data_IF_973523665602
#
_entry.id   IF_973523665602
#
_cell.length_a   1.000
_cell.length_b   1.000
_cell.length_c   1.000
_cell.angle_alpha   90.00
_cell.angle_beta   90.00
_cell.angle_gamma   90.00
#
_symmetry.space_group_name_H-M   'P 1'
#
loop_
_entity.id
_entity.type
_entity.pdbx_description
1 polymer ?
#
# COMPACT_ATOMS: atom_id res chain seq x y z
N UNK A 1 5.93 -6.98 9.16
CA UNK A 1 5.66 -5.59 9.04
C UNK A 1 4.66 -4.77 8.83
N UNK A 2 4.32 -3.94 9.42
CA UNK A 2 3.19 -2.27 8.95
C UNK A 2 3.08 -2.32 8.01
N UNK A 3 2.10 -1.35 7.73
CA UNK A 3 2.46 -0.57 6.81
C UNK A 3 1.26 0.59 6.66
N UNK A 4 1.74 2.20 5.81
CA UNK A 4 0.60 3.10 6.35
C UNK A 4 -0.54 3.44 5.67
N UNK A 5 -0.72 2.61 5.06
CA UNK A 5 -2.05 2.48 4.41
C UNK A 5 -2.69 0.83 4.28
N UNK A 6 -2.15 0.01 4.11
CA UNK A 6 -2.98 -1.28 4.17
C UNK A 6 -3.13 -2.07 5.60
N UNK A 7 -2.16 -1.63 6.39
CA UNK A 7 -1.73 -2.00 7.91
C UNK A 7 -0.93 -2.85 7.88
N UNK A 8 -1.05 -3.89 7.41
CA UNK A 8 -0.25 -5.15 7.15
C UNK A 8 0.31 -4.98 5.83
N UNK A 9 1.90 -5.13 5.96
CA UNK A 9 2.26 -5.64 4.92
C UNK A 9 2.33 -7.16 4.73
N UNK A 10 1.07 -7.65 4.99
CA UNK A 10 0.94 -8.67 4.73
C UNK A 10 0.65 -9.70 3.11
N UNK A 11 0.20 -11.32 2.57
CA UNK A 11 -0.03 -11.38 1.84
C UNK A 11 -0.57 -11.18 0.78
N UNK A 12 -1.49 -10.44 1.21
CA UNK A 12 -2.59 -9.62 0.26
C UNK A 12 -1.61 -8.82 -0.13
N UNK A 13 -1.18 -7.53 0.16
CA UNK A 13 -0.50 -6.28 0.06
C UNK A 13 0.29 -6.71 -0.76
N UNK A 14 1.39 -7.57 -0.73
CA UNK A 14 2.29 -8.12 -1.15
C UNK A 14 2.29 -8.80 -2.60
N UNK A 15 1.23 -9.48 -2.39
CA UNK A 15 1.17 -9.64 -4.12
C UNK A 15 0.53 -8.73 -4.55
N UNK A 16 -0.50 -7.79 -4.39
CA UNK A 16 -1.51 -7.24 -5.08
C UNK A 16 -0.34 -5.87 -5.89
N UNK A 17 0.94 -5.60 -4.89
CA UNK A 17 1.84 -4.53 -5.43
C UNK A 17 2.94 -4.90 -6.02
N UNK A 18 3.44 -6.23 -5.79
CA UNK A 18 4.92 -6.85 -6.06
C UNK A 18 4.68 -7.96 -7.39
N UNK A 19 3.79 -8.59 -7.38
CA UNK A 19 2.92 -9.63 -8.96
C UNK A 19 2.51 -8.97 -9.42
N UNK A 20 2.85 -7.44 -9.73
CA UNK A 20 1.64 -6.61 -11.36
C UNK A 20 2.96 -6.30 -11.47
N UNK A 21 2.41 -5.40 -13.08
CA UNK A 21 2.97 -4.31 -13.28
C UNK A 21 3.24 -2.88 -13.50
N UNK A 22 3.82 -2.01 -13.73
CA UNK A 22 4.40 -0.71 -12.73
C UNK A 22 2.85 0.01 -13.15
N UNK A 23 1.71 -0.33 -14.31
CA UNK A 23 1.04 0.71 -14.48
C UNK A 23 -0.29 0.21 -13.64
N UNK A 24 -0.39 -1.23 -13.57
CA UNK A 24 -1.49 -2.01 -12.55
C UNK A 24 -0.69 -1.47 -11.17
N UNK A 25 0.15 -1.53 -10.71
CA UNK A 25 0.91 -1.11 -9.14
C UNK A 25 0.30 0.44 -8.75
N UNK A 26 0.80 1.51 -10.42
CA UNK A 26 0.29 2.98 -10.60
C UNK A 26 -1.73 2.82 -10.26
N UNK A 27 -2.30 2.36 -10.78
CA UNK A 27 -3.65 2.29 -10.91
C UNK A 27 -4.23 2.11 -9.01
N UNK A 28 -3.95 0.69 -8.98
CA UNK A 28 -3.95 0.95 -6.90
C UNK A 28 -3.91 1.60 -6.23
N UNK A 29 -2.77 2.91 -6.38
CA UNK A 29 -2.61 4.35 -5.67
C UNK A 29 -3.34 5.30 -6.40
N UNK A 30 -3.34 5.54 -7.54
CA UNK A 30 -3.93 6.61 -8.55
C UNK A 30 -5.13 6.66 -8.97
N UNK A 31 -6.15 7.54 -9.11
CA UNK A 31 -7.33 7.91 -9.73
C UNK A 31 -6.81 7.88 -11.43
N UNK A 32 -5.87 8.22 -11.71
CA UNK A 32 -5.77 8.06 -13.16
C UNK A 32 -4.57 8.67 -13.57
N UNK A 33 -4.34 9.41 -14.67
CA UNK A 33 -2.74 10.64 -15.59
C UNK A 33 -2.98 11.16 -14.52
N UNK A 34 -1.35 11.82 -14.64
CA UNK A 34 -0.97 13.32 -13.67
C UNK A 34 -1.99 14.60 -15.34
N UNK A 35 -2.25 15.69 -14.31
CA UNK A 35 -3.11 16.54 -14.67
C UNK A 35 -1.55 18.22 -15.05
N UNK A 36 -2.20 18.69 -15.89
CA UNK A 36 -2.01 20.18 -15.99
C UNK A 36 -2.06 21.30 -15.48
N UNK A 37 -1.68 21.93 -14.72
CA UNK A 37 -2.00 23.32 -14.00
C UNK A 37 -1.16 24.36 -14.51
N UNK A 38 -2.52 24.77 -16.07
CA UNK A 38 -1.98 25.44 -16.68
C UNK A 38 -1.28 26.83 -16.50
N UNK A 39 -1.68 27.55 -15.67
CA UNK A 39 -1.53 28.75 -14.63
C UNK A 39 0.14 28.51 -14.33
N UNK A 40 0.28 27.48 -14.16
CA UNK A 40 2.62 27.28 -13.81
C UNK A 40 2.64 27.34 -14.47
N UNK A 41 2.29 26.36 -16.04
CA UNK A 41 3.00 25.49 -16.80
C UNK A 41 3.79 26.99 -17.62
N UNK A 42 5.12 26.65 -17.94
CA UNK A 42 5.92 27.75 -18.54
C UNK A 42 6.69 27.27 -19.92
N UNK A 43 6.17 26.07 -20.25
CA UNK A 43 6.14 25.22 -21.68
C UNK A 43 7.53 24.28 -21.51
N UNK A 44 8.13 24.24 -20.48
CA UNK A 44 9.98 24.20 -20.87
C UNK A 44 10.28 22.75 -20.99
N UNK A 45 9.34 22.29 -21.42
CA UNK A 45 9.78 20.62 -21.74
C UNK A 45 10.54 19.69 -20.99
N UNK A 46 10.75 19.83 -19.90
CA UNK A 46 11.39 18.86 -18.89
C UNK A 46 10.30 17.78 -18.67
N UNK A 47 9.12 17.94 -18.91
CA UNK A 47 8.23 16.66 -18.58
C UNK A 47 8.23 15.79 -19.63
N UNK A 48 8.81 16.43 -20.99
CA UNK A 48 8.72 15.85 -21.91
C UNK A 48 9.68 14.72 -22.34
N UNK A 49 10.51 15.49 -22.14
CA UNK A 49 12.18 14.67 -22.26
C UNK A 49 12.37 13.80 -21.19
N UNK A 50 11.65 13.43 -20.18
CA UNK A 50 11.95 13.07 -19.02
C UNK A 50 10.60 11.69 -19.48
N UNK A 51 9.63 11.56 -19.96
CA UNK A 51 8.38 10.83 -20.25
C UNK A 51 8.85 9.70 -21.18
N UNK A 52 9.26 8.46 -20.41
CA UNK A 52 9.52 6.87 -21.53
C UNK A 52 8.27 6.17 -22.62
N UNK A 53 7.27 6.98 -22.37
CA UNK A 53 6.33 6.42 -23.15
C UNK A 53 5.85 7.49 -24.26
N UNK A 54 7.01 8.80 -24.08
CA UNK A 54 6.51 9.76 -25.22
C UNK A 54 4.72 10.56 -25.15
N UNK A 55 4.42 10.36 -23.74
CA UNK A 55 2.98 10.60 -23.56
C UNK A 55 2.47 12.06 -23.08
N UNK A 56 3.81 12.59 -23.21
CA UNK A 56 3.71 14.26 -23.21
C UNK A 56 3.87 15.49 -23.86
N UNK A 57 3.49 16.38 -24.71
CA UNK A 57 3.90 17.52 -25.79
C UNK A 57 3.81 18.58 -25.09
N UNK A 58 4.35 19.66 -25.93
CA UNK A 58 3.92 21.03 -25.76
C UNK A 58 3.13 21.50 -26.60
N UNK A 59 1.94 22.08 -26.41
CA UNK A 59 1.05 22.69 -27.59
C UNK A 59 0.55 24.36 -26.87
N UNK A 60 0.79 24.97 -27.60
CA UNK A 60 0.42 26.74 -27.27
C UNK A 60 1.65 26.96 -26.15
N UNK A 61 2.63 26.39 -26.19
CA UNK A 61 3.44 26.91 -24.82
C UNK A 61 2.99 25.82 -23.27
N UNK A 62 1.91 24.89 -23.37
CA UNK A 62 1.78 24.55 -22.33
C UNK A 62 1.97 23.05 -22.43
N UNK A 63 2.12 22.23 -21.56
CA UNK A 63 2.48 20.69 -21.69
C UNK A 63 1.00 20.33 -21.56
N UNK A 64 0.43 19.01 -22.60
CA UNK A 64 -0.67 18.36 -22.65
C UNK A 64 -0.22 16.48 -22.60
N UNK A 65 -0.43 16.12 -21.56
CA UNK A 65 -0.73 14.47 -21.25
C UNK A 65 -1.76 13.65 -22.30
N UNK A 66 -1.07 12.85 -22.98
CA UNK A 66 -1.73 12.43 -23.34
C UNK A 66 -2.51 10.74 -22.25
N UNK A 67 -3.24 11.22 -22.01
CA UNK A 67 -3.69 9.75 -21.23
C UNK A 67 -3.74 8.45 -21.53
N UNK A 68 -3.97 8.09 -22.73
CA UNK A 68 -3.93 6.50 -23.48
C UNK A 68 -2.84 6.27 -23.65
N UNK A 69 -1.74 6.79 -23.63
CA UNK A 69 0.04 6.91 -23.57
C UNK A 69 0.66 6.95 -21.91
N UNK A 70 -0.03 7.16 -21.65
CA UNK A 70 0.08 7.27 -19.79
C UNK A 70 0.67 6.23 -19.10
N UNK A 71 2.21 6.18 -18.60
CA UNK A 71 1.66 4.70 -17.47
C UNK A 71 1.72 5.17 -16.34
N UNK A 72 1.27 6.39 -15.73
CA UNK A 72 0.96 7.04 -14.79
C UNK A 72 1.89 7.39 -13.06
N UNK A 73 2.81 6.23 -13.69
CA UNK A 73 4.02 6.33 -12.54
C UNK A 73 5.20 6.85 -12.37
N UNK A 74 5.14 7.22 -13.45
CA UNK A 74 6.89 7.85 -13.99
C UNK A 74 7.87 8.26 -13.09
N UNK A 75 7.21 9.69 -12.49
CA UNK A 75 7.13 10.72 -12.46
C UNK A 75 7.68 12.38 -12.44
N UNK A 76 6.92 12.41 -13.71
CA UNK A 76 6.77 13.79 -13.89
C UNK A 76 6.24 15.11 -13.40
N UNK A 77 6.02 14.75 -12.34
CA UNK A 77 5.41 15.51 -11.11
C UNK A 77 6.92 15.91 -10.06
N UNK A 78 7.50 15.10 -10.23
CA UNK A 78 8.99 15.40 -9.75
C UNK A 78 10.13 16.40 -10.26
N UNK A 79 9.73 16.29 -11.23
CA UNK A 79 11.19 16.92 -12.31
C UNK A 79 10.72 18.56 -12.53
N UNK A 80 9.45 18.67 -12.68
CA UNK A 80 8.70 20.07 -12.90
C UNK A 80 9.01 21.29 -11.65
N UNK A 81 9.64 22.30 -12.27
CA UNK A 81 10.54 22.74 -11.38
C UNK A 81 9.34 24.21 -11.47
N UNK A 82 8.27 23.72 -12.11
CA UNK A 82 7.41 25.06 -11.63
C UNK A 82 6.33 24.50 -11.09
N UNK A 83 6.03 23.06 -10.46
CA UNK A 83 5.17 22.12 -9.83
C UNK A 83 4.03 22.46 -10.56
N UNK A 84 3.77 22.20 -12.12
CA UNK A 84 3.02 22.48 -12.76
C UNK A 84 2.20 21.21 -13.45
N UNK A 85 2.57 19.73 -12.69
CA UNK A 85 1.80 19.12 -12.97
C UNK A 85 1.22 18.37 -11.64
N UNK A 86 0.43 17.80 -11.72
CA UNK A 86 -0.31 17.12 -10.13
C UNK A 86 0.64 16.48 -9.33
N UNK A 87 0.24 16.98 -8.06
CA UNK A 87 1.45 15.64 -7.74
C UNK A 87 1.15 14.63 -7.06
N UNK A 88 2.16 13.51 -7.18
CA UNK A 88 1.69 11.76 -6.76
C UNK A 88 0.58 12.18 -5.39
N UNK A 89 0.45 12.67 -4.45
CA UNK A 89 -0.67 12.52 -3.48
C UNK A 89 -2.07 13.12 -3.73
N UNK A 90 -1.86 13.96 -4.92
CA UNK A 90 -3.55 14.99 -5.14
C UNK A 90 -4.09 13.76 -5.72
N UNK A 91 -3.27 12.84 -6.34
CA UNK A 91 -4.26 11.92 -7.51
C UNK A 91 -4.61 10.84 -6.43
N UNK A 92 -3.63 10.51 -5.50
CA UNK A 92 -4.02 9.34 -4.43
C UNK A 92 -5.55 8.74 -4.42
N UNK A 93 -5.26 7.82 -4.48
CA UNK A 93 -7.26 7.16 -4.08
C UNK A 93 -7.38 7.30 -2.37
N UNK A 94 -8.92 8.00 -2.75
CA UNK A 94 -9.24 7.78 -0.73
C UNK A 94 -9.01 6.62 -0.65
N UNK A 95 -8.98 6.01 0.58
CA UNK A 95 -8.48 4.84 1.41
C UNK A 95 -9.13 3.92 1.42
N UNK A 96 -10.57 3.83 0.93
CA UNK A 96 -11.69 2.29 1.17
C UNK A 96 -11.34 2.06 -0.62
N UNK A 97 -11.06 2.99 -1.58
CA UNK A 97 -11.23 2.56 -2.94
C UNK A 97 -9.41 2.13 -3.25
N UNK A 98 -8.87 2.39 -2.28
CA UNK A 98 -7.03 2.23 -2.45
C UNK A 98 -7.60 0.56 -1.92
N UNK A 99 -8.04 0.18 -0.56
CA UNK A 99 -8.15 -1.33 -0.09
C UNK A 99 -8.98 -2.39 -0.76
N UNK A 100 -9.77 -1.78 -1.94
CA UNK A 100 -10.41 -1.91 -3.00
C UNK A 100 -9.66 -3.02 -4.02
N UNK A 101 -9.24 -2.07 -4.31
CA UNK A 101 -8.23 -1.73 -5.53
C UNK A 101 -6.76 -2.98 -5.27
N UNK A 102 -6.16 -3.00 -4.26
CA UNK A 102 -5.39 -4.07 -3.28
C UNK A 102 -6.08 -5.46 -3.32
N UNK A 103 -7.44 -5.28 -2.90
CA UNK A 103 -8.07 -6.96 -2.75
C UNK A 103 -8.30 -6.99 -4.24
N UNK A 104 -8.76 -6.76 -5.15
CA UNK A 104 -8.78 -6.87 -6.21
C UNK A 104 -7.44 -7.41 -7.13
N UNK A 105 -6.71 -6.62 -7.33
CA UNK A 105 -5.40 -7.10 -7.73
C UNK A 105 -4.83 -8.31 -7.17
N UNK A 106 -4.97 -8.36 -5.73
CA UNK A 106 -4.29 -9.45 -4.97
C UNK A 106 -4.89 -10.85 -5.81
N UNK A 107 -6.70 -10.42 -6.09
CA UNK A 107 -7.62 -11.91 -6.83
C UNK A 107 -7.21 -11.89 -7.91
N UNK A 108 -7.04 -11.03 -8.97
CA UNK A 108 -6.41 -11.63 -10.52
C UNK A 108 -4.91 -12.47 -10.13
N UNK A 109 -4.12 -12.25 -9.35
CA UNK A 109 -2.36 -12.75 -9.45
C UNK A 109 -2.63 -14.36 -8.78
N UNK A 110 -3.49 -14.28 -7.49
CA UNK A 110 -4.06 -15.46 -6.69
C UNK A 110 -5.20 -16.11 -7.69
N UNK A 111 -6.02 -16.20 -8.31
CA UNK A 111 -6.68 -16.98 -9.56
C UNK A 111 -5.91 -17.18 -11.06
N UNK A 112 -4.88 -16.64 -11.06
CA UNK A 112 -3.85 -16.96 -11.73
C UNK A 112 -3.06 -18.59 -11.88
N UNK A 113 -3.04 -18.68 -10.47
CA UNK A 113 -2.44 -19.94 -9.98
C UNK A 113 -3.40 -21.22 -9.46
N UNK A 114 -2.84 -22.14 -10.18
CA UNK A 114 -3.46 -23.71 -9.42
C UNK A 114 -3.77 -23.10 -7.98
N UNK A 115 -4.99 -23.81 -7.58
CA UNK A 115 -4.94 -23.56 -5.85
C UNK A 115 -3.95 -24.75 -4.86
N UNK A 116 -3.26 -25.39 -5.52
CA UNK A 116 -2.51 -26.69 -4.95
C UNK A 116 -1.06 -26.55 -5.29
N UNK A 117 -0.66 -25.25 -6.22
CA UNK A 117 0.19 -24.55 -6.49
C UNK A 117 0.76 -23.35 -5.82
N UNK A 118 -0.10 -22.91 -5.02
CA UNK A 118 0.21 -21.62 -4.44
C UNK A 118 0.39 -21.61 -2.97
N UNK A 119 0.95 -20.70 -2.21
CA UNK A 119 1.15 -20.73 -0.66
C UNK A 119 1.39 -19.41 -0.27
N UNK A 120 0.63 -19.14 1.13
CA UNK A 120 1.86 -18.03 1.94
C UNK A 120 2.14 -18.12 3.05
N UNK A 121 3.22 -17.28 2.89
CA UNK A 121 4.11 -17.31 4.70
C UNK A 121 4.37 -15.78 4.88
N UNK A 122 3.67 -15.69 6.13
CA UNK A 122 4.02 -14.67 6.86
C UNK A 122 5.36 -14.33 7.86
N UNK A 123 5.82 -13.78 7.87
CA UNK A 123 7.22 -13.37 8.53
C UNK A 123 6.99 -12.32 9.61
N UNK A 124 6.58 -12.45 10.99
CA UNK A 124 5.89 -12.10 11.92
C UNK A 124 7.47 -11.96 13.09
N UNK A 125 8.56 -11.59 12.30
CA UNK A 125 9.77 -11.49 13.76
C UNK A 125 10.12 -9.39 13.55
N UNK A 126 10.40 -8.61 13.92
CA UNK A 126 10.61 -7.38 14.09
C UNK A 126 9.37 -6.69 13.33
N UNK A 127 8.40 -6.93 13.99
CA UNK A 127 7.13 -6.06 12.90
C UNK A 127 7.56 -4.51 13.54
N UNK A 128 7.99 -3.78 12.47
CA UNK A 128 7.90 -1.76 12.34
C UNK A 128 6.51 -1.96 12.15
N UNK A 129 6.60 -0.45 12.21
CA UNK A 129 5.47 0.78 11.29
C UNK A 129 5.96 0.79 9.51
N UNK A 130 7.07 0.67 9.50
CA UNK A 130 7.29 1.14 8.03
C UNK A 130 6.98 -0.43 6.99
N UNK A 131 6.62 -0.92 6.30
CA UNK A 131 6.90 -1.59 5.14
C UNK A 131 8.11 -1.70 4.18
N UNK A 132 8.12 -2.91 3.48
CA UNK A 132 9.08 -3.10 2.92
C UNK A 132 9.28 -1.95 1.35
N UNK A 133 8.22 -1.12 1.34
CA UNK A 133 8.38 0.09 0.27
C UNK A 133 9.41 1.04 0.56
N UNK A 134 10.00 1.19 2.19
CA UNK A 134 10.46 2.25 2.77
C UNK A 134 12.04 1.94 2.82
N UNK A 135 13.05 2.70 2.70
CA UNK A 135 14.22 2.79 2.22
C UNK A 135 15.04 2.54 3.68
N UNK A 136 14.41 2.60 4.70
CA UNK A 136 14.76 2.33 6.00
C UNK A 136 13.76 2.21 7.14
N UNK A 137 14.05 1.85 8.02
CA UNK A 137 13.35 1.05 9.30
C UNK A 137 13.59 1.21 10.69
N UNK A 138 12.49 1.44 11.23
CA UNK A 138 12.36 1.83 12.68
C UNK A 138 12.24 0.74 14.21
N UNK A 139 12.67 0.80 15.15
CA UNK A 139 12.55 0.31 16.06
C UNK A 139 11.21 -1.25 16.26
N UNK A 140 11.20 -2.36 16.06
CA UNK A 140 10.45 -3.09 16.23
C UNK A 140 9.13 -2.65 17.26
N UNK A 141 7.84 -2.15 16.62
CA UNK A 141 6.80 -2.23 17.67
C UNK A 141 5.99 -2.98 18.27
N UNK A 142 6.31 -4.54 17.44
CA UNK A 142 5.70 -6.00 18.75
C UNK A 142 6.75 -6.82 18.48
N UNK A 143 6.74 -7.81 19.49
CA UNK A 143 7.50 -8.77 19.79
C UNK A 143 7.77 -9.98 17.95
N UNK A 144 8.66 -10.82 18.52
CA UNK A 144 8.56 -11.80 17.35
C UNK A 144 7.39 -12.78 17.82
N UNK A 145 6.67 -12.50 16.99
CA UNK A 145 5.50 -13.68 16.47
C UNK A 145 5.75 -15.07 15.68
N UNK A 146 6.59 -15.13 15.50
CA UNK A 146 7.48 -16.27 14.35
C UNK A 146 6.97 -16.73 12.67
N UNK A 147 6.92 -17.15 12.37
CA UNK A 147 6.57 -17.87 10.90
C UNK A 147 5.03 -18.09 11.26
N UNK A 148 3.95 -17.64 10.66
CA UNK A 148 2.59 -18.13 9.67
C UNK A 148 3.00 -18.48 8.24
N UNK A 149 2.28 -20.00 8.32
CA UNK A 149 2.22 -20.30 7.12
C UNK A 149 0.89 -21.03 6.89
N UNK A 150 0.03 -20.16 5.48
CA UNK A 150 -1.48 -21.29 5.31
C UNK A 150 -1.74 -21.41 2.95
N UNK A 151 -2.80 -21.85 3.29
CA UNK A 151 -3.29 -21.77 1.56
C UNK A 151 -4.22 -20.88 1.88
N UNK A 152 -4.69 -20.49 2.38
CA UNK A 152 -5.70 -19.24 2.43
C UNK A 152 -4.92 -17.75 2.75
N UNK A 153 -4.76 -16.69 1.77
CA UNK A 153 -4.08 -15.42 1.51
C UNK A 153 -4.82 -14.64 2.75
N UNK A 154 -6.12 -14.62 2.89
CA UNK A 154 -6.83 -13.69 4.11
C UNK A 154 -6.67 -14.47 5.29
N UNK A 155 -6.65 -15.35 5.44
CA UNK A 155 -6.95 -16.07 6.94
C UNK A 155 -5.33 -15.86 7.43
N UNK A 156 -4.13 -16.08 6.61
CA UNK A 156 -2.55 -15.73 6.64
C UNK A 156 -2.87 -14.26 7.61
N UNK A 157 -3.03 -13.47 6.88
CA UNK A 157 -2.85 -11.46 7.06
C UNK A 157 -3.65 -11.46 8.24
N UNK A 158 -4.84 -12.29 8.36
CA UNK A 158 -6.05 -12.11 9.49
C UNK A 158 -5.47 -12.58 11.04
N UNK A 159 -5.05 -13.76 11.24
CA UNK A 159 -4.39 -14.54 11.98
C UNK A 159 -2.93 -13.34 12.34
N UNK A 160 -2.56 -13.09 11.45
CA UNK A 160 -1.17 -12.08 11.45
C UNK A 160 -1.59 -10.89 12.52
N UNK A 161 -2.50 -9.88 11.69
CA UNK A 161 -3.15 -9.20 12.28
C UNK A 161 -3.52 -9.38 13.84
N UNK A 162 -4.41 -10.28 14.09
CA UNK A 162 -4.55 -10.85 15.11
C UNK A 162 -3.63 -11.17 16.74
N UNK A 163 -2.62 -11.81 16.56
CA UNK A 163 -1.26 -11.89 17.16
C UNK A 163 -0.48 -10.95 17.07
N UNK A 164 -0.61 -9.90 16.46
CA UNK A 164 0.11 -8.71 16.34
C UNK A 164 -0.99 -7.64 17.50
N UNK A 165 -1.96 -7.86 17.26
CA UNK A 165 -3.26 -7.27 18.61
C UNK A 165 -3.12 -7.62 19.73
N UNK A 166 -2.59 -8.98 19.84
CA UNK A 166 -2.29 -9.45 20.70
C UNK A 166 -1.25 -9.18 21.61
N UNK A 167 0.38 -9.09 20.98
CA UNK A 167 1.66 -8.90 21.18
C UNK A 167 1.34 -7.63 22.16
N UNK A 168 2.16 -7.53 23.17
CA UNK A 168 2.71 -5.87 23.57
C UNK A 168 3.39 -5.31 22.76
N UNK A 169 3.63 -3.57 23.03
CA UNK A 169 3.89 -3.09 22.33
C UNK A 169 5.94 -3.35 22.87
N UNK A 170 6.66 -2.88 22.48
CA UNK A 170 7.91 -2.60 22.77
C UNK A 170 8.63 -1.40 22.97
N UNK A 171 9.38 -0.99 24.50
CA UNK A 171 9.44 -0.04 24.81
C UNK A 171 10.67 0.65 23.47
N UNK A 172 10.23 2.18 23.65
CA UNK A 172 11.24 3.25 22.40
C UNK A 172 11.12 2.91 21.41
N UNK A 173 9.84 2.62 20.72
CA UNK A 173 9.22 2.21 19.77
C UNK A 173 7.89 3.19 19.65
N UNK A 174 7.60 2.79 18.15
CA UNK A 174 6.30 3.69 17.58
C UNK A 174 4.86 3.23 18.95
N UNK A 175 4.67 1.98 19.54
CA UNK A 175 4.09 1.76 20.51
C UNK A 175 3.72 2.15 21.10
N UNK A 176 4.92 2.91 22.02
CA UNK A 176 5.18 3.84 23.10
C UNK A 176 4.51 5.29 22.67
N UNK A 177 5.31 5.75 21.89
CA UNK A 177 5.05 6.81 21.44
C UNK A 177 3.68 7.47 21.39
N UNK A 178 2.46 6.46 20.66
CA UNK A 178 1.52 6.43 20.17
C UNK A 178 0.77 6.11 21.59
N UNK A 179 0.93 5.72 22.54
CA UNK A 179 0.33 4.97 23.83
C UNK A 179 -0.29 3.61 23.49
N UNK A 180 -0.09 2.59 22.81
CA UNK A 180 -0.38 1.75 22.33
C UNK A 180 -0.07 0.09 22.80
N UNK A 181 0.78 0.36 23.89
CA UNK A 181 1.29 -0.92 24.47
C UNK A 181 0.51 -1.99 25.16
N UNK A 182 -0.65 -1.89 24.92
CA UNK A 182 -1.19 -2.94 25.55
C UNK A 182 -1.76 -4.27 24.55
N UNK A 183 -2.17 -5.40 24.95
CA UNK A 183 -2.25 -6.03 24.61
C UNK A 183 -4.01 -5.91 23.87
N UNK A 184 -4.53 -6.34 22.54
CA UNK A 184 -5.79 -6.35 22.40
C UNK A 184 -6.43 -4.79 21.43
N UNK A 185 -4.73 -4.55 21.88
CA UNK A 185 -4.98 -2.53 21.34
C UNK A 185 -4.54 -2.97 19.66
N UNK A 186 -5.39 -2.43 18.36
CA UNK A 186 -4.95 -2.38 17.30
C UNK A 186 -4.10 -1.62 17.09
N UNK A 187 -2.74 -2.08 16.47
CA UNK A 187 -1.47 -1.49 16.89
C UNK A 187 -1.48 -1.07 15.49
N UNK A 188 -1.80 -1.71 14.27
CA UNK A 188 -1.53 -1.94 13.08
C UNK A 188 -2.52 -0.53 12.15
N UNK A 189 -3.66 -0.44 12.71
CA UNK A 189 -4.94 0.87 12.21
C UNK A 189 -4.12 1.84 12.78
N UNK A 190 -3.18 2.13 14.03
CA UNK A 190 -2.80 3.62 14.89
C UNK A 190 -1.23 3.62 14.20
N UNK A 191 -0.45 3.28 13.77
CA UNK A 191 0.34 3.43 12.87
C UNK A 191 -0.02 4.42 12.30
N UNK A 192 -1.17 4.71 11.54
CA UNK A 192 -1.59 5.92 10.25
C UNK A 192 -1.25 7.27 11.37
N UNK A 193 -1.50 7.12 12.47
CA UNK A 193 -1.89 8.21 13.57
C UNK A 193 -0.39 8.23 14.07
N UNK A 194 0.72 7.65 13.42
CA UNK A 194 1.88 8.18 13.95
C UNK A 194 2.19 9.41 13.18
N UNK A 195 3.20 10.41 13.66
CA UNK A 195 3.84 11.33 12.78
C UNK A 195 4.20 11.20 11.61
N UNK A 196 5.55 10.69 11.47
CA UNK A 196 6.21 10.09 10.60
C UNK A 196 5.46 9.36 9.77
N UNK A 197 4.04 8.53 9.59
CA UNK A 197 3.57 7.66 8.35
C UNK A 197 2.05 9.09 8.59
N UNK A 198 1.95 9.93 9.38
CA UNK A 198 0.50 10.75 9.41
C UNK A 198 0.53 11.43 7.58
N UNK A 199 1.31 11.43 6.79
CA UNK A 199 1.65 12.28 5.55
C UNK A 199 0.43 11.37 4.65
N UNK A 200 0.50 9.49 4.82
CA UNK A 200 -0.32 8.70 4.34
C UNK A 200 -1.54 8.61 4.60
N UNK A 201 -1.98 9.22 5.35
CA UNK A 201 -3.50 9.12 5.85
C UNK A 201 -4.41 9.95 4.81
N UNK A 202 -5.31 9.00 4.57
CA UNK A 202 -6.53 9.37 3.65
C UNK A 202 -7.73 9.01 4.50
N UNK A 203 -8.74 9.84 4.96
CA UNK A 203 -9.70 9.95 4.91
C UNK A 203 -10.75 8.53 5.12
N UNK A 204 -11.24 8.04 6.40
CA UNK A 204 -12.22 6.69 6.23
C UNK A 204 -11.78 5.53 6.47
N UNK A 205 -11.99 4.96 7.59
CA UNK A 205 -12.24 3.32 7.90
C UNK A 205 -10.86 2.59 8.90
N UNK A 206 -10.91 1.88 9.04
CA UNK A 206 -9.80 1.21 10.07
C UNK A 206 -8.99 0.37 8.77
N UNK A 207 -7.82 0.44 8.82
CA UNK A 207 -7.42 0.00 8.51
C UNK A 207 -6.06 -0.86 8.50
N UNK A 208 -6.43 -2.80 9.12
CA UNK A 208 -6.54 -3.11 7.76
C UNK A 208 -7.05 -4.03 6.85
N UNK A 209 -8.64 -3.82 7.91
CA UNK A 209 -9.81 -4.85 7.75
C UNK A 209 -10.61 -4.66 6.35
N UNK A 210 -10.63 -3.24 5.72
CA UNK A 210 -10.88 -2.88 4.36
C UNK A 210 -10.56 -3.80 3.17
N UNK A 211 -9.02 -4.49 3.18
CA UNK A 211 -8.44 -5.28 2.55
C UNK A 211 -9.00 -6.31 2.69
N UNK A 212 -9.54 -6.52 3.77
CA UNK A 212 -9.16 -8.41 4.33
C UNK A 212 -10.69 -8.66 3.95
N UNK A 213 -11.64 -8.07 4.39
CA UNK A 213 -13.15 -7.87 3.79
C UNK A 213 -13.03 -7.75 2.71
N UNK A 214 -12.56 -6.96 1.68
CA UNK A 214 -12.80 -6.79 0.68
C UNK A 214 -12.25 -8.16 -0.63
N UNK A 215 -11.12 -8.77 0.28
CA UNK A 215 -10.57 -9.93 -0.43
C UNK A 215 -11.42 -11.32 0.33
N UNK A 216 -11.88 -11.41 1.09
CA UNK A 216 -12.53 -12.38 1.97
C UNK A 216 -14.30 -13.09 0.43
N UNK A 217 -14.65 -11.33 0.40
CA UNK A 217 -15.63 -10.79 -0.50
C UNK A 217 -15.92 -11.53 -1.65
N UNK A 218 -13.90 -10.96 -2.11
CA UNK A 218 -14.15 -11.84 -3.80
C UNK A 218 -13.49 -12.99 -3.73
N UNK A 219 -13.94 -13.90 -2.46
CA UNK A 219 -13.60 -15.14 -2.44
C UNK A 219 -12.41 -15.78 -2.47
N UNK A 220 -11.26 -14.74 -1.83
CA UNK A 220 -10.04 -14.86 -1.86
C UNK A 220 -9.14 -16.47 -0.59
N UNK A 221 -10.49 -15.82 0.34
CA UNK A 221 -10.04 -17.22 1.40
C UNK A 221 -11.04 -16.25 2.45
N UNK A 222 -11.16 -16.79 3.93
CA UNK A 222 -11.52 -16.35 5.06
C UNK A 222 -11.35 -15.81 6.16
N UNK A 223 -11.94 -15.19 6.78
CA UNK A 223 -11.90 -14.40 7.98
C UNK A 223 -12.08 -14.86 8.98
N UNK A 224 -12.68 -16.57 8.98
CA UNK A 224 -12.21 -17.65 9.76
C UNK A 224 -11.32 -18.84 9.80
N UNK A 225 -10.21 -18.67 10.64
CA UNK A 225 -9.20 -19.74 10.61
C UNK A 225 -8.94 -20.34 12.41
N UNK A 226 -8.19 -21.15 11.95
CA UNK A 226 -7.62 -22.02 13.09
C UNK A 226 -6.26 -21.85 13.38
N UNK A 227 -5.59 -21.73 14.47
CA UNK A 227 -3.97 -22.01 14.65
C UNK A 227 -3.67 -23.26 15.22
N UNK A 228 -2.77 -24.08 14.00
CA UNK A 228 -2.19 -24.98 14.76
C UNK A 228 -0.75 -24.63 14.93
N UNK A 229 -0.08 -25.07 16.14
CA UNK A 229 0.86 -24.82 16.45
C UNK A 229 1.52 -26.37 16.40
N UNK A 230 2.81 -26.22 15.63
CA UNK A 230 3.65 -27.14 15.41
C UNK A 230 4.98 -26.90 16.33
#
# INVERSE_FOLDING_TARGET
>A
KGHPRTGLGGAIKNIAVGCVNKTTKALIHLKGPPYVKENRCNGCGLCVKFCPANAITILNGKARIDDEKCLLGCGCWSICPANAISGFRERHRPQVEFGLAVADAAYVVVKHFTPSKIGFINLAYDVTPHCDCFTYSDTAMVPDIGVLISKDPVAIDKASIDLIREAPGIPSSAAEELKIMNVGVDKLTQINLWEPLNFARKDGEPVPYIVLEAASKLGLGSLQYELINI
#
